data_IF_285190667818
#
_entry.id   IF_285190667818
#
_cell.length_a   1.000
_cell.length_b   1.000
_cell.length_c   1.000
_cell.angle_alpha   90.00
_cell.angle_beta   90.00
_cell.angle_gamma   90.00
#
_symmetry.space_group_name_H-M   'P 1'
#
loop_
_entity.id
_entity.type
_entity.pdbx_description
1 polymer ?
#
# COMPACT_ATOMS: atom_id res chain seq x y z
N UNK A 1 30.17 -18.53 -6.85
CA UNK A 1 28.92 -18.29 -8.29
C UNK A 1 28.29 -19.50 -7.85
N UNK A 2 27.14 -19.50 -7.60
CA UNK A 2 26.48 -20.69 -8.37
C UNK A 2 25.10 -20.79 -7.17
N UNK A 3 23.69 -20.10 -7.64
CA UNK A 3 22.63 -19.88 -6.58
C UNK A 3 22.17 -20.81 -7.53
N UNK A 4 21.08 -22.06 -7.79
CA UNK A 4 20.35 -22.55 -8.91
C UNK A 4 19.22 -21.99 -8.57
N UNK A 5 18.75 -21.39 -9.66
CA UNK A 5 17.43 -20.87 -10.14
C UNK A 5 15.93 -21.35 -9.58
N UNK A 6 15.92 -22.60 -9.15
CA UNK A 6 15.18 -23.60 -7.98
C UNK A 6 15.12 -23.09 -6.78
N UNK A 7 16.08 -22.15 -6.21
CA UNK A 7 15.35 -21.83 -4.73
C UNK A 7 14.25 -20.43 -4.52
N UNK A 8 14.56 -19.71 -5.78
CA UNK A 8 13.79 -18.49 -6.01
C UNK A 8 12.13 -19.60 -6.04
N UNK A 9 11.83 -20.39 -7.01
CA UNK A 9 10.91 -21.05 -7.63
C UNK A 9 10.53 -21.90 -6.52
N UNK A 10 11.11 -22.18 -5.60
CA UNK A 10 10.93 -23.59 -4.33
C UNK A 10 10.22 -22.57 -3.04
N UNK A 11 10.81 -21.04 -2.95
CA UNK A 11 10.11 -20.58 -2.05
C UNK A 11 9.23 -19.75 -2.91
N UNK A 12 9.01 -19.34 -3.51
CA UNK A 12 7.44 -19.06 -4.07
C UNK A 12 6.29 -19.88 -4.10
N UNK A 13 6.72 -20.95 -4.45
CA UNK A 13 5.78 -22.45 -3.98
C UNK A 13 5.73 -22.92 -2.64
N UNK A 14 6.25 -22.56 -1.78
CA UNK A 14 6.03 -22.50 -0.48
C UNK A 14 5.31 -21.20 -0.04
N UNK A 15 5.54 -20.25 -0.45
CA UNK A 15 4.69 -19.19 -0.15
C UNK A 15 3.26 -18.94 -0.56
N UNK A 16 2.87 -19.53 -1.54
CA UNK A 16 2.21 -20.11 -1.73
C UNK A 16 0.95 -21.52 -1.56
N UNK A 17 1.52 -22.09 -0.77
CA UNK A 17 1.01 -22.89 0.19
C UNK A 17 0.82 -23.02 1.70
N UNK A 18 1.38 -22.00 2.12
CA UNK A 18 1.41 -21.72 3.44
C UNK A 18 -0.13 -20.48 3.91
N UNK A 19 -0.60 -21.18 3.36
CA UNK A 19 -2.14 -20.33 3.23
C UNK A 19 -3.21 -20.16 4.70
N UNK A 20 -1.90 -20.84 6.02
CA UNK A 20 -3.09 -21.11 7.03
C UNK A 20 -2.76 -20.47 8.49
N UNK A 21 -2.82 -19.01 8.28
CA UNK A 21 -2.26 -18.17 9.42
C UNK A 21 -3.52 -17.34 9.67
N UNK A 22 -4.01 -17.69 10.78
CA UNK A 22 -5.05 -17.02 11.47
C UNK A 22 -4.66 -15.44 11.88
N UNK A 23 -4.73 -14.60 11.37
CA UNK A 23 -4.19 -13.22 12.01
C UNK A 23 -5.41 -12.40 12.74
N UNK A 24 -5.14 -12.31 14.37
CA UNK A 24 -6.04 -11.53 14.76
C UNK A 24 -5.93 -10.01 15.13
N UNK A 25 -6.87 -9.64 14.80
CA UNK A 25 -7.60 -7.80 14.45
C UNK A 25 -6.67 -7.14 15.75
N UNK A 26 -6.29 -6.26 14.80
CA UNK A 26 -5.21 -4.74 16.05
C UNK A 26 -6.48 -4.13 17.43
N UNK A 27 -5.53 -4.17 18.00
CA UNK A 27 -6.26 -3.64 19.58
C UNK A 27 -5.18 -2.09 19.32
N UNK A 28 -5.71 -1.29 18.45
CA UNK A 28 -4.82 0.53 19.07
C UNK A 28 -4.62 0.99 20.74
N UNK A 29 -3.99 -0.06 21.16
CA UNK A 29 -4.24 0.02 22.70
C UNK A 29 -2.79 0.86 23.36
N UNK A 30 -2.60 1.42 24.30
CA UNK A 30 -1.30 2.14 23.99
C UNK A 30 -0.57 1.71 25.02
N UNK A 31 0.74 0.98 24.30
CA UNK A 31 1.75 0.16 24.47
C UNK A 31 3.19 0.24 23.93
N UNK A 32 2.84 1.32 23.08
CA UNK A 32 4.55 1.39 22.49
C UNK A 32 5.30 1.17 23.24
N UNK A 33 6.13 -0.53 23.85
CA UNK A 33 7.00 -0.20 24.62
C UNK A 33 8.20 -0.33 24.11
N UNK A 34 8.07 0.70 22.98
CA UNK A 34 9.37 0.99 22.64
C UNK A 34 10.68 1.94 23.39
N UNK A 35 9.68 2.82 24.49
CA UNK A 35 10.66 2.97 25.74
C UNK A 35 11.28 2.36 26.06
N UNK A 36 11.12 1.09 26.46
CA UNK A 36 12.27 -0.11 27.13
C UNK A 36 12.78 -0.28 26.06
N UNK A 37 13.24 -0.35 25.44
CA UNK A 37 14.24 -0.79 24.23
C UNK A 37 15.53 -0.25 24.96
N UNK A 38 16.63 -1.39 25.47
CA UNK A 38 17.77 -0.60 25.53
C UNK A 38 18.59 0.14 24.23
N UNK A 39 19.11 1.18 24.60
CA UNK A 39 20.01 1.79 23.77
C UNK A 39 21.44 0.93 22.98
N UNK A 40 21.17 0.32 22.20
CA UNK A 40 22.15 -0.25 21.55
C UNK A 40 23.12 0.66 21.18
N UNK A 41 24.33 0.86 21.51
CA UNK A 41 25.20 1.48 20.88
C UNK A 41 26.58 0.48 20.13
N UNK A 42 27.14 0.49 19.07
CA UNK A 42 28.43 0.16 19.02
C UNK A 42 28.53 -0.06 17.46
N UNK A 43 29.29 -0.68 16.93
CA UNK A 43 30.14 -0.71 15.42
C UNK A 43 29.53 -1.32 14.61
N UNK A 44 28.36 -0.58 13.51
CA UNK A 44 27.80 -1.47 12.39
C UNK A 44 26.56 -1.66 12.99
N UNK A 45 25.49 -1.33 14.21
CA UNK A 45 24.56 -1.44 14.56
C UNK A 45 23.69 -0.55 14.11
N UNK A 46 22.65 -1.53 13.25
CA UNK A 46 21.41 -0.50 12.55
C UNK A 46 20.31 -0.98 13.11
N UNK A 47 19.86 -0.02 14.51
CA UNK A 47 18.88 -0.45 15.47
C UNK A 47 17.66 0.49 15.03
N UNK A 48 16.55 0.07 15.47
CA UNK A 48 15.31 0.89 15.34
C UNK A 48 15.67 2.35 14.75
N UNK A 49 16.36 2.97 15.65
CA UNK A 49 16.53 4.86 15.84
C UNK A 49 16.90 5.11 14.31
N UNK A 50 18.11 4.16 13.71
CA UNK A 50 18.74 4.46 12.30
C UNK A 50 17.95 4.22 11.69
N UNK A 51 16.89 3.37 11.38
CA UNK A 51 15.99 3.29 10.29
C UNK A 51 14.85 4.05 10.02
N UNK A 52 14.27 4.16 8.78
CA UNK A 52 13.04 5.18 8.48
C UNK A 52 11.81 4.66 8.41
N UNK A 53 10.72 5.74 7.96
CA UNK A 53 9.38 5.21 8.28
C UNK A 53 8.44 4.70 9.31
N UNK A 54 7.72 4.06 9.44
CA UNK A 54 6.87 3.63 10.87
C UNK A 54 7.72 2.48 11.33
N UNK A 55 7.30 2.43 12.72
CA UNK A 55 7.69 1.25 13.49
C UNK A 55 7.06 -0.07 13.13
N UNK A 56 6.78 -0.83 12.84
CA UNK A 56 6.40 -2.12 12.70
C UNK A 56 7.00 -2.82 14.24
N UNK A 57 6.02 -3.43 14.90
CA UNK A 57 6.03 -4.36 16.07
C UNK A 57 5.51 -5.45 15.56
N UNK A 58 6.07 -7.12 15.06
CA UNK A 58 5.46 -8.04 15.30
C UNK A 58 5.67 -9.48 16.13
N UNK A 59 4.61 -10.24 16.40
CA UNK A 59 4.59 -11.08 17.48
C UNK A 59 4.02 -12.01 17.19
N UNK A 60 4.56 -13.31 17.05
CA UNK A 60 4.26 -14.36 16.48
C UNK A 60 4.38 -15.62 17.85
N UNK A 61 3.19 -16.08 17.99
CA UNK A 61 2.93 -17.12 19.88
C UNK A 61 2.66 -18.31 19.30
N UNK A 62 3.49 -19.32 19.44
CA UNK A 62 2.74 -20.86 19.16
C UNK A 62 2.45 -21.09 20.75
N UNK A 63 1.61 -21.96 20.89
CA UNK A 63 1.24 -22.95 22.57
C UNK A 63 1.89 -24.19 21.74
N UNK A 64 2.27 -25.02 22.72
CA UNK A 64 2.62 -26.44 23.06
C UNK A 64 2.08 -26.73 24.35
N UNK A 65 1.74 -27.90 24.09
CA UNK A 65 1.40 -28.90 25.00
C UNK A 65 2.26 -30.34 24.98
N UNK A 66 2.11 -31.01 26.51
CA UNK A 66 2.74 -32.04 26.04
C UNK A 66 4.43 -31.88 25.91
N UNK A 67 5.28 -30.91 25.85
CA UNK A 67 6.62 -30.83 25.60
C UNK A 67 7.45 -31.79 26.63
N UNK A 68 8.12 -32.41 26.47
CA UNK A 68 9.23 -32.82 27.97
C UNK A 68 10.25 -31.48 28.26
N UNK A 69 10.36 -30.60 27.19
CA UNK A 69 11.24 -29.65 27.48
C UNK A 69 10.57 -28.79 28.45
N UNK A 70 11.83 -27.85 28.96
CA UNK A 70 11.64 -26.45 29.81
C UNK A 70 12.06 -25.51 28.63
N UNK A 71 11.44 -24.47 29.09
CA UNK A 71 11.77 -23.27 27.85
C UNK A 71 12.71 -23.06 28.19
N UNK A 72 13.83 -23.10 29.11
CA UNK A 72 15.67 -22.86 28.76
C UNK A 72 15.72 -23.98 28.05
N UNK A 73 15.17 -24.73 27.80
CA UNK A 73 16.03 -26.12 26.92
C UNK A 73 15.21 -25.82 25.80
N UNK A 74 14.51 -25.69 25.40
CA UNK A 74 14.03 -25.29 24.26
C UNK A 74 14.56 -24.10 23.80
N UNK A 75 15.00 -23.22 24.62
CA UNK A 75 15.29 -21.92 23.59
C UNK A 75 17.34 -22.52 23.38
N UNK A 76 17.58 -22.88 24.21
CA UNK A 76 18.93 -23.74 23.94
C UNK A 76 19.31 -24.60 22.85
N UNK A 77 18.39 -25.05 22.55
CA UNK A 77 17.70 -26.65 21.50
C UNK A 77 17.87 -25.59 20.10
N UNK A 78 17.21 -24.49 20.45
CA UNK A 78 17.13 -23.28 19.23
C UNK A 78 18.26 -22.49 18.42
N UNK A 79 18.88 -22.22 19.59
CA UNK A 79 20.18 -21.15 19.68
C UNK A 79 21.07 -22.71 18.99
N UNK A 80 21.12 -23.22 19.66
CA UNK A 80 22.25 -24.52 18.66
C UNK A 80 22.31 -24.72 17.04
N UNK A 81 20.63 -24.72 16.85
CA UNK A 81 20.52 -24.89 15.11
C UNK A 81 19.40 -24.18 14.91
N UNK A 82 19.54 -22.65 14.55
CA UNK A 82 18.71 -21.93 14.06
C UNK A 82 17.97 -22.32 12.23
N UNK A 83 18.68 -23.00 11.90
CA UNK A 83 18.34 -24.11 10.52
C UNK A 83 17.56 -24.37 10.45
N UNK A 84 17.30 -25.38 12.08
CA UNK A 84 15.99 -26.44 12.13
C UNK A 84 15.25 -26.18 11.90
N UNK A 85 14.40 -25.02 12.73
CA UNK A 85 13.78 -23.96 12.79
C UNK A 85 13.27 -23.57 11.60
N UNK A 86 14.00 -22.83 11.01
CA UNK A 86 14.39 -22.12 9.21
C UNK A 86 13.83 -23.38 8.46
N UNK A 87 13.02 -22.45 7.50
CA UNK A 87 12.76 -22.94 6.12
C UNK A 87 13.81 -22.64 5.35
N UNK A 88 14.73 -23.79 5.31
CA UNK A 88 16.25 -23.65 4.64
C UNK A 88 16.07 -23.29 2.92
N UNK A 89 15.08 -23.42 2.78
CA UNK A 89 14.81 -23.24 1.26
C UNK A 89 14.51 -21.86 0.98
N UNK A 90 14.21 -21.20 1.97
CA UNK A 90 14.19 -19.37 2.11
C UNK A 90 15.02 -18.70 2.38
N UNK A 91 15.55 -19.16 3.99
CA UNK A 91 15.65 -18.40 4.80
C UNK A 91 17.21 -19.42 5.28
N UNK A 92 18.59 -19.00 5.26
CA UNK A 92 19.53 -20.22 5.93
C UNK A 92 20.18 -18.87 6.86
N UNK A 93 20.30 -19.36 8.48
CA UNK A 93 21.24 -18.56 9.25
C UNK A 93 22.97 -19.02 8.95
N UNK A 94 24.11 -18.38 8.44
CA UNK A 94 25.17 -18.69 8.30
C UNK A 94 25.88 -17.43 9.62
N UNK A 95 26.31 -18.62 10.64
CA UNK A 95 27.27 -18.10 11.39
C UNK A 95 28.81 -17.86 10.89
N UNK A 96 28.74 -15.78 10.94
CA UNK A 96 29.60 -15.72 10.14
C UNK A 96 30.89 -15.18 11.09
N UNK A 97 30.81 -14.88 12.49
CA UNK A 97 31.89 -14.54 13.84
C UNK A 97 31.45 -15.19 15.07
N UNK A 98 32.47 -15.14 15.88
CA UNK A 98 31.73 -15.76 16.87
C UNK A 98 32.55 -17.58 17.26
N UNK A 99 32.11 -18.28 18.49
CA UNK A 99 32.59 -19.51 18.55
C UNK A 99 31.82 -20.92 18.46
N UNK A 100 32.41 -21.80 18.03
CA UNK A 100 31.51 -22.57 16.81
C UNK A 100 30.17 -23.15 17.43
N UNK A 101 30.06 -23.72 18.57
CA UNK A 101 29.00 -23.49 19.11
C UNK A 101 28.92 -24.10 20.65
N UNK A 102 28.34 -23.25 21.58
CA UNK A 102 26.41 -22.62 21.39
C UNK A 102 26.74 -21.33 21.46
N UNK A 103 25.61 -20.57 20.89
CA UNK A 103 25.20 -19.19 20.80
C UNK A 103 25.52 -18.35 21.75
N UNK A 104 26.21 -17.67 21.72
CA UNK A 104 26.90 -16.41 22.83
C UNK A 104 26.72 -15.17 22.42
N UNK A 105 26.89 -13.97 23.24
CA UNK A 105 26.67 -12.95 23.37
C UNK A 105 27.53 -12.11 22.20
N UNK A 106 27.39 -10.88 21.38
CA UNK A 106 28.22 -10.75 20.30
C UNK A 106 28.55 -11.90 19.23
N UNK A 107 28.28 -13.04 18.79
CA UNK A 107 28.37 -13.40 17.92
C UNK A 107 27.44 -12.27 16.55
N UNK A 108 27.99 -13.48 15.19
CA UNK A 108 27.45 -12.54 14.11
C UNK A 108 26.73 -13.51 13.26
N UNK A 109 25.61 -13.23 12.62
CA UNK A 109 24.89 -14.19 11.79
C UNK A 109 24.91 -13.51 10.29
N UNK A 110 24.75 -14.00 9.40
CA UNK A 110 24.46 -13.63 8.14
C UNK A 110 23.01 -14.21 7.94
N UNK A 111 21.93 -13.89 7.83
CA UNK A 111 20.78 -14.16 7.26
C UNK A 111 20.37 -14.42 5.94
N UNK A 112 20.55 -15.49 4.75
CA UNK A 112 20.48 -15.57 3.28
C UNK A 112 19.05 -15.38 2.99
N UNK A 113 18.52 -14.47 2.32
CA UNK A 113 16.98 -14.79 1.65
C UNK A 113 17.13 -15.03 0.15
N UNK A 114 16.23 -15.31 -0.66
CA UNK A 114 16.15 -15.26 -1.79
C UNK A 114 16.52 -14.21 -2.61
N UNK A 115 17.18 -13.96 -3.18
CA UNK A 115 17.75 -12.84 -4.17
C UNK A 115 19.25 -12.45 -3.38
N UNK A 116 19.41 -10.97 -4.09
CA UNK A 116 21.01 -10.83 -3.44
C UNK A 116 21.25 -10.03 -1.95
N UNK A 117 19.78 -10.75 -1.18
CA UNK A 117 19.89 -10.27 0.20
C UNK A 117 20.23 -10.89 0.81
N UNK A 118 21.58 -10.08 1.78
CA UNK A 118 22.20 -10.78 2.87
C UNK A 118 21.65 -9.49 4.22
N UNK A 119 21.25 -10.49 5.28
CA UNK A 119 20.73 -9.74 6.36
C UNK A 119 21.18 -10.33 7.76
N UNK A 120 22.35 -9.17 7.76
CA UNK A 120 23.56 -9.27 8.85
C UNK A 120 23.00 -8.91 9.98
N UNK A 121 22.93 -9.75 11.17
CA UNK A 121 22.98 -9.71 12.29
C UNK A 121 23.20 -10.04 14.05
N UNK A 122 23.65 -9.61 14.79
CA UNK A 122 24.47 -9.90 15.79
C UNK A 122 23.68 -10.48 17.22
N UNK A 123 23.60 -11.25 17.70
CA UNK A 123 23.51 -11.61 19.08
C UNK A 123 23.80 -10.51 20.21
N UNK A 124 22.65 -9.49 20.65
CA UNK A 124 23.06 -8.62 21.51
C UNK A 124 22.50 -9.11 23.29
N UNK A 125 21.92 -10.16 22.86
CA UNK A 125 21.16 -10.21 24.23
C UNK A 125 21.22 -12.18 24.21
N UNK A 126 21.34 -12.61 25.51
CA UNK A 126 21.40 -13.96 25.88
C UNK A 126 21.11 -14.64 27.28
N UNK A 127 20.14 -14.67 27.89
CA UNK A 127 19.48 -14.79 28.58
C UNK A 127 18.88 -16.55 28.58
N UNK A 128 18.63 -17.00 29.85
CA UNK A 128 18.82 -18.57 29.86
C UNK A 128 17.06 -19.08 29.05
N UNK A 129 16.09 -18.25 29.03
CA UNK A 129 15.11 -18.61 28.00
C UNK A 129 14.28 -17.72 26.85
N UNK A 130 15.68 -16.42 26.56
CA UNK A 130 15.29 -16.13 25.38
C UNK A 130 17.10 -15.46 24.65
N UNK A 131 16.93 -15.13 23.34
CA UNK A 131 18.00 -14.48 22.63
C UNK A 131 17.65 -13.51 22.40
N UNK A 132 18.15 -12.60 21.81
CA UNK A 132 18.11 -11.51 20.93
C UNK A 132 19.21 -11.21 19.80
N UNK A 133 18.78 -10.86 18.78
CA UNK A 133 19.37 -9.98 17.54
C UNK A 133 19.36 -9.01 17.49
N UNK A 134 20.06 -7.66 17.08
CA UNK A 134 19.98 -6.40 16.52
C UNK A 134 20.44 -6.49 15.11
N UNK A 135 19.84 -5.50 14.15
CA UNK A 135 20.23 -5.47 12.84
C UNK A 135 21.74 -5.07 12.53
N UNK A 136 22.75 -5.36 11.71
CA UNK A 136 23.82 -4.85 11.67
C UNK A 136 23.36 -3.60 10.17
N UNK A 137 24.69 -3.06 9.63
CA UNK A 137 24.72 -2.26 8.43
C UNK A 137 24.77 -3.29 7.49
N UNK A 138 23.94 -2.51 6.30
CA UNK A 138 23.51 -3.85 5.29
C UNK A 138 22.57 -4.19 5.22
N UNK A 139 21.40 -4.13 6.70
CA UNK A 139 20.32 -5.29 6.51
C UNK A 139 19.47 -4.37 6.54
N UNK A 140 18.15 -4.97 5.49
CA UNK A 140 17.16 -4.49 4.88
C UNK A 140 16.10 -3.62 5.91
N UNK A 141 16.17 -4.12 7.14
CA UNK A 141 15.39 -3.50 8.59
C UNK A 141 16.55 -3.06 9.48
N UNK A 142 15.78 -1.75 10.30
CA UNK A 142 16.29 -1.27 11.07
C UNK A 142 16.07 -1.55 12.61
N UNK A 143 16.45 -2.73 12.89
CA UNK A 143 15.21 -3.28 14.22
C UNK A 143 16.25 -4.42 15.26
N UNK A 144 15.44 -4.58 16.06
CA UNK A 144 15.82 -5.80 17.14
C UNK A 144 14.91 -7.05 16.67
N UNK A 145 14.97 -8.59 17.32
CA UNK A 145 14.03 -9.71 17.02
C UNK A 145 14.82 -10.78 18.12
N UNK A 146 13.96 -10.56 18.99
CA UNK A 146 13.40 -11.69 20.34
C UNK A 146 13.06 -12.77 19.81
N UNK A 147 13.54 -13.87 20.41
CA UNK A 147 13.21 -15.13 20.47
C UNK A 147 12.74 -15.76 22.02
N UNK A 148 11.93 -15.98 22.56
CA UNK A 148 12.00 -16.31 24.32
C UNK A 148 10.80 -17.56 23.91
N UNK A 149 11.29 -18.17 25.15
CA UNK A 149 9.67 -19.53 25.46
C UNK A 149 9.81 -19.14 27.08
N UNK A 150 8.35 -19.23 27.28
CA UNK A 150 7.86 -19.47 29.20
C UNK A 150 6.82 -20.49 29.10
N UNK A 151 6.93 -20.85 30.33
CA UNK A 151 5.52 -21.83 30.72
C UNK A 151 4.86 -21.11 31.33
N UNK A 152 3.16 -21.35 30.99
CA UNK A 152 1.86 -21.09 31.85
C UNK A 152 1.66 -21.92 32.69
N UNK A 153 0.26 -21.51 33.28
CA UNK A 153 0.12 -21.74 34.33
C UNK A 153 -0.65 -23.21 34.29
N UNK A 154 -1.11 -23.74 32.99
CA UNK A 154 -1.18 -25.13 32.42
C UNK A 154 -0.24 -25.84 32.53
N UNK A 155 0.83 -25.71 32.36
CA UNK A 155 2.25 -26.26 32.16
C UNK A 155 2.46 -26.37 30.90
N UNK A 156 1.59 -25.71 30.00
CA UNK A 156 1.73 -25.65 28.26
C UNK A 156 3.34 -24.10 28.21
N UNK A 157 4.31 -24.82 27.04
CA UNK A 157 5.16 -23.90 26.65
C UNK A 157 4.90 -23.19 25.83
N UNK A 158 4.80 -21.96 26.32
CA UNK A 158 4.63 -20.57 24.92
C UNK A 158 6.25 -20.11 24.06
N UNK A 159 5.96 -20.56 23.03
CA UNK A 159 7.61 -19.53 22.23
C UNK A 159 6.85 -18.49 21.63
N UNK A 160 7.85 -17.70 21.49
CA UNK A 160 7.23 -16.18 21.34
C UNK A 160 8.74 -16.08 20.51
N UNK A 161 8.02 -15.44 19.00
CA UNK A 161 9.17 -13.78 18.26
C UNK A 161 8.53 -13.13 18.26
N UNK A 162 9.15 -12.36 18.87
CA UNK A 162 8.95 -10.76 19.04
C UNK A 162 9.83 -9.99 18.21
N UNK A 163 9.52 -9.32 17.02
CA UNK A 163 10.25 -8.02 16.14
C UNK A 163 9.84 -7.17 16.05
N UNK A 164 10.97 -6.07 16.42
CA UNK A 164 10.60 -4.36 16.84
C UNK A 164 11.43 -3.75 15.29
N UNK A 165 10.96 -3.35 13.76
CA UNK A 165 11.80 -2.94 13.25
C UNK A 165 11.21 -1.77 12.25
N UNK A 166 12.14 -0.43 11.64
CA UNK A 166 11.74 0.12 10.85
C UNK A 166 12.55 -0.03 9.67
N UNK A 167 12.52 0.47 8.44
CA UNK A 167 13.22 0.10 6.72
C UNK A 167 14.64 0.46 7.48
N UNK A 168 15.81 -0.45 6.85
CA UNK A 168 17.04 -0.11 7.08
C UNK A 168 17.56 1.19 6.05
N UNK A 169 17.20 1.64 5.91
CA UNK A 169 17.00 2.82 4.58
C UNK A 169 16.12 3.24 3.55
N UNK A 170 16.18 3.98 2.98
CA UNK A 170 15.13 4.64 1.82
C UNK A 170 14.66 4.15 0.96
N UNK A 171 15.66 2.77 0.29
CA UNK A 171 15.88 2.01 -0.48
C UNK A 171 15.19 1.19 -0.82
N UNK A 172 15.22 0.67 0.54
CA UNK A 172 14.96 -0.75 1.08
C UNK A 172 13.27 -0.17 1.60
N UNK A 173 13.08 1.27 2.23
CA UNK A 173 11.31 1.87 2.58
C UNK A 173 10.71 1.72 0.69
N UNK A 174 11.62 1.80 -0.15
CA UNK A 174 10.78 2.29 -1.63
C UNK A 174 10.43 0.60 -1.85
N UNK A 175 11.48 -0.10 -1.61
CA UNK A 175 11.24 -2.19 -2.27
C UNK A 175 10.33 -2.85 -1.21
N UNK A 176 10.36 -2.37 -0.09
CA UNK A 176 9.22 -2.87 1.22
C UNK A 176 7.99 -2.16 0.70
N UNK A 177 7.44 -0.98 -0.27
CA UNK A 177 6.66 -0.40 -0.68
C UNK A 177 6.23 -1.03 -2.10
N UNK A 178 7.36 -1.19 -2.77
CA UNK A 178 7.14 -1.65 -3.90
C UNK A 178 6.97 -3.37 -4.40
N UNK A 179 7.25 -3.72 -3.71
CA UNK A 179 7.47 -5.29 -3.91
C UNK A 179 6.73 -6.21 -2.70
N UNK A 180 5.27 -6.27 -2.87
CA UNK A 180 3.84 -6.94 -1.43
C UNK A 180 5.14 -8.24 -1.25
N UNK A 181 5.61 -8.52 -1.82
CA UNK A 181 6.55 -10.55 -1.66
C UNK A 181 6.97 -10.37 -0.89
N UNK A 182 8.41 -9.27 -0.44
CA UNK A 182 8.94 -9.35 0.68
C UNK A 182 8.71 -9.24 2.37
N UNK A 183 7.34 -8.65 2.71
CA UNK A 183 6.60 -8.28 3.26
C UNK A 183 6.00 -9.71 4.02
N UNK A 184 5.29 -10.72 2.86
CA UNK A 184 4.58 -12.08 2.81
C UNK A 184 5.81 -13.15 3.16
N UNK A 185 7.16 -12.85 2.83
CA UNK A 185 7.88 -13.67 3.17
C UNK A 185 8.42 -14.00 4.59
N UNK A 186 8.67 -12.64 5.28
CA UNK A 186 8.85 -12.46 6.81
C UNK A 186 7.35 -12.99 7.75
N UNK A 187 6.78 -12.85 6.98
CA UNK A 187 5.40 -13.48 7.98
C UNK A 187 5.26 -14.77 7.69
N UNK A 188 5.54 -15.58 6.46
CA UNK A 188 5.35 -17.04 6.47
C UNK A 188 6.23 -17.17 7.09
N UNK A 189 7.76 -16.90 7.06
CA UNK A 189 8.94 -17.24 7.36
C UNK A 189 9.05 -17.56 9.11
N UNK A 190 8.21 -16.56 9.67
CA UNK A 190 8.58 -16.80 11.06
C UNK A 190 7.49 -17.85 12.15
N UNK A 191 6.18 -17.78 11.07
CA UNK A 191 5.06 -18.81 11.12
C UNK A 191 5.73 -19.72 11.23
N UNK A 192 6.45 -20.37 9.84
CA UNK A 192 7.37 -21.75 10.03
C UNK A 192 7.81 -22.46 11.11
N UNK A 193 8.78 -20.79 11.53
CA UNK A 193 9.89 -20.93 12.40
C UNK A 193 8.85 -21.63 13.62
N UNK A 194 7.89 -20.82 14.46
CA UNK A 194 7.28 -21.27 15.33
C UNK A 194 6.18 -22.83 15.37
N UNK A 195 6.14 -23.29 13.80
CA UNK A 195 5.19 -23.90 13.70
C UNK A 195 6.87 -25.50 13.52
N UNK A 196 8.01 -25.28 13.20
CA UNK A 196 9.19 -26.31 13.41
C UNK A 196 9.67 -26.31 14.66
N UNK A 197 9.60 -24.91 15.61
CA UNK A 197 9.40 -25.02 17.31
C UNK A 197 8.75 -25.87 18.00
N UNK A 198 7.72 -25.68 17.83
CA UNK A 198 6.76 -26.91 18.40
C UNK A 198 7.37 -28.09 18.22
N UNK A 199 7.57 -28.77 17.11
CA UNK A 199 8.33 -29.78 16.17
C UNK A 199 9.35 -30.60 17.02
N UNK A 200 10.17 -29.11 17.59
CA UNK A 200 11.62 -29.59 17.68
C UNK A 200 11.07 -29.83 19.60
N UNK A 201 10.27 -29.02 20.26
CA UNK A 201 10.03 -29.46 21.45
C UNK A 201 10.05 -30.91 21.90
N UNK A 202 9.64 -31.41 21.03
CA UNK A 202 8.53 -33.25 21.31
C UNK A 202 7.43 -32.99 21.96
N UNK A 203 6.66 -32.12 21.77
CA UNK A 203 5.05 -31.54 21.91
C UNK A 203 4.86 -31.68 20.92
N UNK A 204 2.99 -31.05 20.94
CA UNK A 204 1.75 -31.25 19.99
C UNK A 204 1.75 -29.69 20.39
N UNK A 205 1.40 -28.92 19.04
CA UNK A 205 0.96 -27.50 18.94
C UNK A 205 -0.84 -27.75 19.52
N UNK A 206 -1.05 -26.33 19.78
CA UNK A 206 -2.20 -26.14 20.27
C UNK A 206 -2.59 -24.84 19.64
N UNK A 207 -3.39 -25.04 18.82
CA UNK A 207 -4.06 -24.32 17.75
C UNK A 207 -2.82 -23.90 16.60
N UNK A 208 -3.42 -22.75 15.96
CA UNK A 208 -2.68 -21.88 15.02
C UNK A 208 -1.44 -21.00 15.64
N UNK A 209 -0.54 -20.58 14.70
CA UNK A 209 0.06 -19.59 15.17
C UNK A 209 -0.67 -18.21 15.06
N UNK A 210 -0.45 -18.14 16.22
CA UNK A 210 -0.83 -16.24 16.36
C UNK A 210 -0.10 -15.23 15.82
N UNK A 211 -0.58 -14.47 15.02
CA UNK A 211 0.35 -13.23 14.82
C UNK A 211 -0.18 -12.32 14.99
N UNK A 212 0.35 -11.00 16.06
CA UNK A 212 -0.06 -9.76 16.23
C UNK A 212 0.93 -9.04 15.62
N UNK A 213 0.31 -7.96 14.77
CA UNK A 213 1.51 -7.00 14.21
C UNK A 213 0.63 -5.73 14.74
N UNK A 214 1.50 -4.70 15.23
CA UNK A 214 1.30 -3.28 15.49
C UNK A 214 2.04 -1.96 15.12
N UNK A 215 1.56 -1.34 14.17
CA UNK A 215 2.27 -0.25 13.62
C UNK A 215 1.94 1.17 14.73
N UNK A 216 3.23 1.75 14.62
CA UNK A 216 3.04 3.05 15.30
C UNK A 216 4.09 4.02 14.58
N UNK A 217 3.30 5.18 14.27
CA UNK A 217 4.05 6.40 13.45
C UNK A 217 4.99 7.06 14.37
N UNK A 218 5.97 6.89 14.33
CA UNK A 218 7.43 7.21 15.80
C UNK A 218 7.13 8.73 15.25
N UNK A 219 6.69 9.95 16.21
CA UNK A 219 6.47 11.05 15.78
C UNK A 219 8.39 11.20 16.65
N UNK A 220 9.16 11.88 15.72
CA UNK A 220 10.71 12.07 15.87
C UNK A 220 11.76 12.44 15.15
N UNK A 221 11.66 11.30 14.04
CA UNK A 221 12.68 11.25 12.86
C UNK A 221 13.06 12.16 11.98
N UNK A 222 14.11 13.34 12.51
CA UNK A 222 14.78 14.32 12.32
C UNK A 222 14.05 15.57 11.78
N UNK A 223 15.04 16.89 12.35
CA UNK A 223 15.18 18.09 11.63
C UNK A 223 14.93 18.34 10.13
N UNK A 224 15.78 17.40 9.79
CA UNK A 224 15.78 17.32 8.53
C UNK A 224 14.50 16.44 7.43
N UNK A 225 13.83 15.83 8.18
CA UNK A 225 12.53 15.12 7.78
C UNK A 225 11.12 16.26 8.01
N UNK A 226 11.28 17.00 8.67
CA UNK A 226 10.39 18.84 8.65
C UNK A 226 10.68 19.40 7.59
N UNK A 227 12.47 19.57 7.48
CA UNK A 227 12.00 20.46 6.74
C UNK A 227 12.15 19.98 5.58
N UNK A 228 12.07 18.45 4.56
CA UNK A 228 12.49 17.68 3.55
C UNK A 228 10.79 17.22 3.47
N UNK A 229 9.87 17.51 4.59
CA UNK A 229 8.27 16.97 4.02
C UNK A 229 7.68 18.44 4.09
N UNK A 230 8.54 19.58 4.55
CA UNK A 230 7.80 21.37 4.13
C UNK A 230 8.50 21.10 3.07
N UNK A 231 9.55 20.64 2.56
CA UNK A 231 10.26 21.01 0.39
C UNK A 231 9.90 20.18 -0.21
N UNK A 232 9.32 19.58 -0.10
CA UNK A 232 8.86 18.12 -0.71
C UNK A 232 7.19 18.27 -1.13
N UNK A 233 6.77 18.52 0.23
CA UNK A 233 5.11 19.62 -0.04
C UNK A 233 5.16 20.67 -0.62
N UNK A 234 6.30 21.61 -0.31
CA UNK A 234 6.19 22.81 -1.35
C UNK A 234 6.90 22.73 -2.12
N UNK A 235 7.48 21.65 -2.77
CA UNK A 235 8.22 21.23 -4.01
C UNK A 235 6.99 20.90 -4.79
N UNK A 236 5.92 19.71 -4.34
CA UNK A 236 5.01 19.68 -5.03
C UNK A 236 3.32 20.78 -4.88
N UNK A 237 3.11 21.44 -3.94
CA UNK A 237 2.67 22.44 -3.92
C UNK A 237 2.69 24.11 -4.38
N UNK A 238 4.03 23.99 -4.07
CA UNK A 238 4.46 25.68 -5.32
C UNK A 238 4.18 25.67 -6.30
N UNK A 239 4.43 24.95 -7.53
CA UNK A 239 4.43 24.35 -8.73
C UNK A 239 2.60 24.51 -8.88
N UNK A 240 2.34 23.25 -8.20
CA UNK A 240 0.48 23.67 -8.66
C UNK A 240 -0.03 24.73 -7.91
N UNK A 241 -0.21 25.44 -6.66
CA UNK A 241 -0.73 26.46 -6.25
C UNK A 241 -0.09 27.63 -7.16
N UNK A 242 1.49 28.05 -7.62
CA UNK A 242 1.60 29.25 -8.61
C UNK A 242 1.01 28.62 -10.01
N UNK A 243 0.83 27.50 -10.45
CA UNK A 243 -0.03 26.99 -11.75
C UNK A 243 -1.77 27.24 -11.41
N UNK A 244 -2.05 27.46 -9.96
CA UNK A 244 -3.41 27.42 -9.22
C UNK A 244 -3.34 29.32 -9.66
N UNK A 245 -3.15 29.75 -9.37
CA UNK A 245 -2.74 31.46 -9.57
C UNK A 245 -2.96 31.69 -11.33
N UNK A 246 -2.41 30.92 -12.14
CA UNK A 246 -2.84 31.08 -13.57
C UNK A 246 -4.03 30.52 -14.20
N UNK A 247 -4.49 29.31 -13.82
CA UNK A 247 -5.63 28.58 -14.12
C UNK A 247 -6.46 27.92 -12.94
N UNK A 248 -7.72 27.95 -13.14
CA UNK A 248 -8.71 27.39 -12.08
C UNK A 248 -8.50 26.07 -12.07
N UNK A 249 -7.81 25.34 -12.84
CA UNK A 249 -7.63 23.73 -12.50
C UNK A 249 -6.26 23.54 -13.29
N UNK A 250 -4.62 22.84 -11.90
CA UNK A 250 -3.50 22.84 -12.74
C UNK A 250 -3.23 21.74 -13.42
N UNK A 251 -3.96 20.57 -13.25
CA UNK A 251 -4.38 18.95 -14.12
C UNK A 251 -5.23 19.18 -14.33
N UNK A 252 -5.95 18.37 -15.47
CA UNK A 252 -7.26 17.99 -15.94
C UNK A 252 -8.21 19.13 -16.54
N UNK A 253 -7.67 20.75 -17.18
CA UNK A 253 -7.96 21.82 -16.94
C UNK A 253 -9.43 21.49 -18.10
N UNK A 254 -9.19 20.95 -19.62
CA UNK A 254 -10.70 20.29 -20.34
C UNK A 254 -11.33 19.46 -19.90
N UNK A 255 -12.69 19.06 -19.63
CA UNK A 255 -13.31 17.86 -19.48
C UNK A 255 -14.42 17.87 -19.70
N UNK A 256 -15.72 16.84 -20.07
CA UNK A 256 -16.24 16.66 -19.84
C UNK A 256 -17.27 15.94 -19.54
N UNK A 257 -18.47 16.42 -18.86
CA UNK A 257 -18.98 15.46 -17.88
C UNK A 257 -20.48 14.66 -18.20
N UNK A 258 -20.69 13.13 -18.16
CA UNK A 258 -21.67 12.75 -18.66
C UNK A 258 -22.46 11.68 -17.59
N UNK A 259 -23.65 11.47 -17.53
CA UNK A 259 -24.24 10.60 -16.75
C UNK A 259 -24.11 9.10 -17.12
N UNK A 260 -24.05 8.24 -16.39
CA UNK A 260 -23.55 6.72 -16.42
C UNK A 260 -24.14 6.00 -15.06
N UNK A 261 -24.26 4.56 -15.58
CA UNK A 261 -24.78 3.64 -14.77
C UNK A 261 -23.62 2.44 -14.55
N UNK A 262 -23.49 2.45 -13.53
CA UNK A 262 -22.56 1.59 -13.02
C UNK A 262 -22.88 0.37 -12.00
N UNK A 263 -23.10 -0.42 -13.31
CA UNK A 263 -23.41 -1.95 -12.66
C UNK A 263 -22.40 -3.12 -12.25
N UNK A 264 -22.84 -3.46 -10.93
CA UNK A 264 -21.83 -4.24 -10.31
C UNK A 264 -22.17 -5.74 -10.62
N UNK A 265 -21.58 -6.47 -11.08
CA UNK A 265 -21.61 -7.92 -10.85
C UNK A 265 -21.35 -8.91 -9.98
N UNK A 266 -20.68 -8.16 -9.07
CA UNK A 266 -19.57 -8.97 -8.07
C UNK A 266 -18.56 -9.71 -8.80
N UNK A 267 -17.25 -9.37 -8.12
CA UNK A 267 -16.13 -10.47 -8.71
C UNK A 267 -15.98 -11.74 -8.76
N UNK A 268 -15.36 -12.28 -9.31
CA UNK A 268 -15.55 -14.09 -8.91
C UNK A 268 -14.69 -14.34 -7.77
N UNK A 269 -14.17 -13.73 -7.03
CA UNK A 269 -13.68 -14.32 -6.04
C UNK A 269 -14.33 -13.16 -4.83
N UNK A 270 -14.47 -13.54 -3.66
CA UNK A 270 -14.71 -12.57 -2.41
C UNK A 270 -13.64 -11.70 -2.00
N UNK A 271 -13.65 -10.38 -1.76
CA UNK A 271 -12.88 -9.65 -1.14
C UNK A 271 -13.51 -8.54 -0.09
N UNK A 272 -14.52 -8.87 0.44
CA UNK A 272 -14.80 -8.49 1.75
C UNK A 272 -15.07 -6.96 1.76
N UNK A 273 -15.44 -6.70 0.25
CA UNK A 273 -16.35 -4.99 0.34
C UNK A 273 -17.71 -4.67 -0.41
N UNK A 274 -18.49 -4.66 0.19
CA UNK A 274 -19.36 -4.99 -0.86
C UNK A 274 -19.95 -4.12 -2.42
N UNK A 275 -18.71 -2.89 -2.62
CA UNK A 275 -18.23 -2.57 -3.75
C UNK A 275 -18.10 -3.22 -4.81
N UNK A 276 -17.11 -4.62 -4.12
CA UNK A 276 -16.99 -5.40 -5.05
C UNK A 276 -17.32 -6.57 -5.36
N UNK A 277 -17.83 -7.47 -4.37
CA UNK A 277 -18.40 -8.59 -4.17
C UNK A 277 -20.05 -8.37 -4.04
N UNK A 278 -20.75 -7.03 -4.34
CA UNK A 278 -22.27 -7.30 -4.59
C UNK A 278 -22.92 -7.07 -5.68
N UNK A 279 -23.93 -7.60 -6.23
CA UNK A 279 -24.47 -6.90 -7.31
C UNK A 279 -25.52 -5.80 -6.79
N UNK A 280 -25.29 -4.24 -7.75
CA UNK A 280 -26.07 -2.99 -7.57
C UNK A 280 -25.97 -2.59 -9.31
N UNK A 281 -27.33 -1.84 -9.48
CA UNK A 281 -26.86 -0.88 -10.48
C UNK A 281 -27.02 0.46 -9.94
N UNK A 282 -26.28 1.48 -9.80
CA UNK A 282 -25.77 2.27 -9.23
C UNK A 282 -25.62 3.74 -10.26
N UNK A 283 -26.87 5.04 -10.16
CA UNK A 283 -26.62 6.08 -10.85
C UNK A 283 -25.08 6.77 -10.01
N UNK A 284 -24.37 6.81 -11.93
CA UNK A 284 -22.65 7.78 -11.42
C UNK A 284 -22.93 8.82 -12.28
N UNK A 285 -22.11 9.87 -11.99
CA UNK A 285 -21.78 10.78 -13.07
C UNK A 285 -20.09 10.78 -12.84
N UNK A 286 -20.15 11.12 -14.62
CA UNK A 286 -18.45 9.95 -14.96
C UNK A 286 -17.99 11.52 -15.86
N UNK A 287 -16.54 12.29 -15.24
CA UNK A 287 -16.00 13.09 -16.23
C UNK A 287 -14.45 12.77 -16.87
N UNK A 288 -14.71 12.48 -17.64
CA UNK A 288 -13.92 12.44 -18.92
C UNK A 288 -12.36 13.81 -18.73
N UNK A 289 -10.90 13.95 -19.29
CA UNK A 289 -10.03 14.87 -19.39
C UNK A 289 -9.09 14.86 -19.39
N UNK A 290 -8.35 15.40 -20.38
CA UNK A 290 -7.27 15.18 -20.44
C UNK A 290 -6.46 16.54 -19.50
N UNK A 291 -5.42 15.45 -18.96
CA UNK A 291 -4.48 16.23 -17.72
C UNK A 291 -3.82 17.33 -17.98
N UNK A 292 -2.72 17.22 -19.24
CA UNK A 292 -1.47 18.60 -20.01
C UNK A 292 -2.63 19.24 -20.88
N UNK A 293 -3.51 19.22 -21.51
CA UNK A 293 -4.47 20.02 -21.97
C UNK A 293 -3.59 20.19 -23.36
N UNK A 294 -2.65 19.08 -24.02
CA UNK A 294 -2.16 18.84 -25.22
C UNK A 294 -2.85 19.14 -26.66
N UNK A 295 -2.70 19.40 -27.73
CA UNK A 295 -3.40 19.77 -29.06
C UNK A 295 -3.44 17.81 -29.59
N UNK A 296 -4.93 18.62 -29.95
CA UNK A 296 -5.83 16.43 -30.12
C UNK A 296 -4.60 15.41 -30.46
N UNK A 297 -4.00 16.37 -31.96
CA UNK A 297 -3.01 15.42 -32.50
C UNK A 297 -1.55 14.40 -31.37
N UNK A 298 -1.32 14.91 -29.65
CA UNK A 298 -0.51 14.51 -29.05
C UNK A 298 -1.23 13.90 -28.45
N UNK A 299 -0.32 12.80 -27.60
CA UNK A 299 -0.81 12.18 -26.40
C UNK A 299 -0.79 12.94 -25.53
N UNK A 300 -1.83 12.62 -24.43
CA UNK A 300 -2.30 13.10 -22.90
C UNK A 300 -2.63 11.98 -22.05
N UNK A 301 -2.47 12.20 -20.80
CA UNK A 301 -2.59 11.24 -19.77
C UNK A 301 -4.92 11.79 -19.74
N UNK A 302 -5.25 10.49 -19.99
CA UNK A 302 -6.56 10.56 -20.27
C UNK A 302 -7.14 10.25 -18.66
N UNK A 303 -7.95 11.18 -18.03
CA UNK A 303 -8.25 10.92 -16.40
C UNK A 303 -9.69 10.66 -17.14
N UNK A 304 -10.08 9.46 -15.73
CA UNK A 304 -11.74 9.28 -15.40
C UNK A 304 -12.22 9.55 -14.51
N UNK A 305 -12.88 9.89 -13.93
CA UNK A 305 -13.32 10.64 -12.79
C UNK A 305 -14.79 9.68 -12.20
N UNK A 306 -15.29 9.12 -11.51
CA UNK A 306 -16.81 8.41 -10.89
C UNK A 306 -17.16 9.41 -10.05
N UNK A 307 -18.21 9.26 -9.99
CA UNK A 307 -18.95 9.81 -8.74
C UNK A 307 -20.04 9.20 -8.77
N UNK A 308 -20.51 9.05 -7.50
CA UNK A 308 -22.24 7.92 -7.18
C UNK A 308 -22.30 7.94 -5.79
N UNK A 309 -24.02 8.12 -5.57
CA UNK A 309 -24.28 7.86 -4.66
C UNK A 309 -24.88 6.57 -4.39
N UNK A 310 -24.18 6.26 -2.56
CA UNK A 310 -24.64 4.86 -2.44
C UNK A 310 -25.26 5.11 -1.31
N UNK A 311 -26.53 3.80 -1.04
CA UNK A 311 -27.62 3.77 0.33
C UNK A 311 -26.55 3.34 1.19
N UNK A 312 -26.90 4.08 2.22
CA UNK A 312 -26.39 4.17 3.27
C UNK A 312 -27.02 2.54 4.09
N UNK A 313 -26.08 1.86 4.99
CA UNK A 313 -26.75 0.76 5.45
C UNK A 313 -27.21 0.95 7.08
N UNK A 314 -28.02 1.58 7.25
CA UNK A 314 -28.61 2.21 8.63
C UNK A 314 -30.03 3.34 8.56
N UNK A 315 -31.16 3.33 9.48
CA UNK A 315 -32.24 4.34 9.50
C UNK A 315 -31.87 5.58 9.71
N UNK A 316 -30.57 6.19 9.59
CA UNK A 316 -29.80 7.28 10.26
C UNK A 316 -28.83 8.14 9.46
N UNK A 317 -28.71 7.70 8.67
CA UNK A 317 -27.27 8.25 7.48
C UNK A 317 -27.88 8.35 6.08
N UNK A 318 -27.29 10.01 5.94
CA UNK A 318 -27.94 10.41 4.50
C UNK A 318 -27.03 9.87 3.42
N UNK A 319 -27.24 9.50 2.15
CA UNK A 319 -26.83 8.82 1.35
C UNK A 319 -25.13 9.29 1.15
N UNK A 320 -24.53 7.98 1.21
CA UNK A 320 -22.68 8.54 1.29
C UNK A 320 -22.36 8.48 -0.77
N UNK A 321 -22.21 9.98 -0.54
CA UNK A 321 -21.43 10.85 -2.29
C UNK A 321 -20.08 9.39 -1.65
N UNK A 322 -20.00 8.73 -2.58
CA UNK A 322 -18.11 7.97 -3.54
C UNK A 322 -17.32 8.43 -4.40
N UNK A 323 -16.29 8.64 -4.63
CA UNK A 323 -15.57 9.19 -6.05
C UNK A 323 -14.73 8.20 -6.16
N UNK A 324 -14.54 7.66 -7.20
CA UNK A 324 -12.76 7.07 -7.80
C UNK A 324 -12.42 7.98 -8.79
N UNK A 325 -11.16 8.04 -8.91
CA UNK A 325 -10.00 8.25 -9.57
C UNK A 325 -9.20 7.60 -10.56
N UNK A 326 -9.27 7.87 -11.44
CA UNK A 326 -8.61 6.71 -12.86
C UNK A 326 -7.80 7.67 -13.57
N UNK A 327 -6.73 7.16 -13.95
CA UNK A 327 -6.14 7.34 -15.61
C UNK A 327 -4.96 6.66 -16.21
N UNK A 328 -4.99 6.80 -17.25
CA UNK A 328 -4.41 5.92 -18.64
C UNK A 328 -2.96 5.73 -17.66
N UNK A 329 -2.89 4.23 -17.75
CA UNK A 329 -1.75 3.55 -17.26
C UNK A 329 -1.62 2.33 -18.19
N UNK A 330 -0.54 1.62 -17.46
CA UNK A 330 -0.45 0.17 -18.13
C UNK A 330 -0.96 -0.98 -17.61
N UNK A 331 -1.51 -1.89 -17.64
CA UNK A 331 -2.23 -2.62 -17.69
C UNK A 331 -1.09 -3.95 -17.05
N UNK A 332 -0.02 -4.37 -17.60
CA UNK A 332 0.91 -5.36 -16.26
C UNK A 332 1.10 -4.54 -15.36
N UNK A 333 1.79 -5.92 -14.72
CA UNK A 333 1.99 -6.20 -12.54
C UNK A 333 3.10 -4.65 -12.94
N UNK A 334 4.07 -4.16 -13.88
CA UNK A 334 4.80 -3.28 -13.45
C UNK A 334 4.31 -2.06 -14.24
N UNK A 335 3.33 -2.21 -14.95
CA UNK A 335 2.75 -0.90 -15.96
C UNK A 335 1.94 -0.43 -14.83
N UNK A 336 0.91 -1.19 -14.29
CA UNK A 336 -0.32 -0.50 -13.57
C UNK A 336 -0.12 0.39 -12.82
N UNK A 337 1.36 0.99 -12.36
CA UNK A 337 1.82 1.89 -11.37
C UNK A 337 2.77 3.03 -12.52
N UNK A 338 2.31 2.84 -13.73
CA UNK A 338 3.19 3.91 -14.12
C UNK A 338 1.80 4.78 -15.58
N UNK A 339 2.19 6.02 -15.26
CA UNK A 339 1.17 6.18 -15.97
C UNK A 339 1.61 6.25 -17.94
N UNK A 340 0.61 6.32 -18.40
CA UNK A 340 0.97 5.89 -19.88
C UNK A 340 0.01 7.15 -20.83
N UNK A 341 0.62 7.86 -21.87
CA UNK A 341 -0.02 8.47 -22.48
C UNK A 341 -0.89 8.16 -23.49
N UNK A 342 -1.99 8.27 -24.03
CA UNK A 342 -2.94 7.91 -24.70
C UNK A 342 -3.27 8.57 -25.60
N UNK A 343 -3.42 8.25 -26.99
CA UNK A 343 -4.61 8.64 -28.33
C UNK A 343 -5.61 8.45 -28.19
N UNK A 344 -5.99 7.91 -27.85
CA UNK A 344 -7.62 7.24 -27.53
C UNK A 344 -8.17 7.39 -26.41
N UNK A 345 -9.86 7.62 -26.24
CA UNK A 345 -10.69 7.19 -24.87
C UNK A 345 -11.35 5.75 -25.07
N UNK A 346 -11.07 5.35 -26.08
CA UNK A 346 -11.25 3.69 -26.31
C UNK A 346 -10.89 3.29 -27.51
N UNK A 347 -9.92 1.50 -27.47
CA UNK A 347 -9.95 0.98 -26.52
C UNK A 347 -9.03 1.90 -25.65
N UNK A 348 -9.12 1.71 -24.44
CA UNK A 348 -8.06 1.88 -23.49
C UNK A 348 -8.01 1.57 -22.01
N UNK A 349 -7.20 1.95 -20.97
CA UNK A 349 -6.80 1.16 -20.06
C UNK A 349 -6.62 2.20 -19.49
N UNK A 350 -7.99 2.24 -18.11
CA UNK A 350 -7.65 3.55 -16.93
C UNK A 350 -7.01 2.66 -15.42
N UNK A 351 -6.41 3.34 -14.40
CA UNK A 351 -5.82 2.52 -13.43
C UNK A 351 -5.91 3.46 -12.78
N UNK A 352 -6.24 2.91 -11.51
CA UNK A 352 -6.07 3.96 -10.21
C UNK A 352 -4.86 4.80 -9.78
N UNK A 353 -4.12 4.26 -10.47
CA UNK A 353 -2.53 3.84 -9.86
C UNK A 353 -1.75 3.95 -8.99
N UNK A 354 -2.93 4.46 -7.85
CA UNK A 354 -2.73 4.53 -6.44
C UNK A 354 -3.32 2.91 -6.02
N UNK A 355 -3.12 2.07 -5.16
CA UNK A 355 -3.32 1.03 -4.39
C UNK A 355 -4.53 1.63 -3.37
N UNK A 356 -5.70 0.79 -3.28
CA UNK A 356 -6.81 0.59 -2.20
C UNK A 356 -6.55 -0.54 -1.20
N UNK A 357 -7.55 -0.03 -0.10
CA UNK A 357 -7.09 -1.25 0.95
C UNK A 357 -8.72 -2.35 0.92
N UNK A 358 -8.26 -3.48 0.37
CA UNK A 358 -9.68 -4.23 0.96
C UNK A 358 -9.15 -5.48 1.80
N UNK A 359 -9.85 -4.72 2.71
CA UNK A 359 -9.28 -5.66 4.15
C UNK A 359 -7.81 -5.52 4.32
N UNK A 360 -6.99 -7.07 4.30
CA UNK A 360 -5.95 -7.18 4.35
C UNK A 360 -4.46 -6.57 2.82
N UNK A 361 -5.00 -6.67 2.19
CA UNK A 361 -4.94 -6.96 0.52
C UNK A 361 -5.04 -5.61 -0.18
N UNK A 362 -3.95 -4.90 -0.60
CA UNK A 362 -3.97 -3.86 -1.45
C UNK A 362 -4.29 -4.06 -2.81
N UNK A 363 -5.36 -3.60 -3.75
CA UNK A 363 -5.83 -3.59 -4.48
C UNK A 363 -5.98 -2.20 -5.55
N UNK A 364 -6.10 -2.33 -7.10
CA UNK A 364 -5.81 -1.02 -7.93
C UNK A 364 -6.92 -2.14 -8.40
N UNK A 365 -7.97 -0.74 -8.86
CA UNK A 365 -9.06 -0.53 -9.16
C UNK A 365 -8.51 -0.47 -10.86
N UNK A 366 -9.65 -0.61 -11.91
CA UNK A 366 -9.43 -0.11 -13.02
C UNK A 366 -10.60 -0.44 -14.01
N UNK A 367 -10.71 0.20 -15.32
CA UNK A 367 -11.91 0.57 -16.31
C UNK A 367 -11.09 0.11 -17.65
N UNK A 368 -11.58 -0.65 -18.05
CA UNK A 368 -11.14 -1.40 -19.26
C UNK A 368 -12.44 -0.72 -20.80
N UNK A 369 -11.83 0.22 -21.78
CA UNK A 369 -12.85 0.19 -22.85
C UNK A 369 -12.68 -0.83 -23.73
N UNK A 370 -13.81 -0.79 -24.53
CA UNK A 370 -14.51 -1.50 -25.73
C UNK A 370 -13.49 -1.47 -26.26
N UNK A 371 -12.69 -2.70 -26.84
CA UNK A 371 -11.80 -2.51 -28.08
C UNK A 371 -12.69 -2.78 -29.52
N UNK A 372 -13.74 -2.77 -29.96
CA UNK A 372 -15.00 -2.94 -30.67
C UNK A 372 -14.81 -1.33 -31.15
N UNK A 373 -14.68 -0.54 -30.31
CA UNK A 373 -14.89 1.02 -30.49
C UNK A 373 -13.29 2.05 -30.46
N UNK A 374 -13.12 2.42 -31.65
CA UNK A 374 -12.11 3.64 -31.42
C UNK A 374 -12.61 5.20 -31.13
N UNK A 375 -12.28 5.71 -30.55
CA UNK A 375 -12.72 7.07 -30.17
C UNK A 375 -11.07 7.49 -29.76
N UNK A 376 -11.20 8.65 -30.56
CA UNK A 376 -9.82 9.45 -30.51
C UNK A 376 -9.61 10.61 -29.09
N UNK A 377 -8.62 10.98 -28.42
CA UNK A 377 -8.77 11.84 -27.98
C UNK A 377 -9.12 13.03 -27.86
N UNK A 378 -10.04 13.12 -28.61
CA UNK A 378 -10.97 14.71 -28.66
C UNK A 378 -11.96 14.95 -28.09
N UNK A 379 -12.76 15.46 -27.46
CA UNK A 379 -13.73 15.70 -26.26
C UNK A 379 -14.88 16.15 -27.33
N UNK A 380 -14.74 16.79 -28.48
CA UNK A 380 -16.12 16.63 -29.20
C UNK A 380 -16.27 15.29 -29.90
N UNK A 381 -14.95 14.77 -30.18
CA UNK A 381 -15.14 13.16 -31.20
C UNK A 381 -16.11 12.21 -29.90
N UNK A 382 -15.83 12.83 -28.34
CA UNK A 382 -15.78 11.75 -27.64
C UNK A 382 -17.15 12.40 -27.31
N UNK A 383 -17.75 13.38 -27.13
CA UNK A 383 -19.29 14.00 -27.25
C UNK A 383 -20.41 13.13 -28.34
N UNK A 384 -19.92 13.42 -29.62
CA UNK A 384 -21.02 12.67 -30.61
C UNK A 384 -20.81 11.15 -30.62
N UNK A 385 -19.44 11.23 -30.05
CA UNK A 385 -19.75 9.13 -30.14
C UNK A 385 -20.56 9.06 -28.74
N UNK A 386 -20.16 9.21 -27.53
CA UNK A 386 -21.35 8.59 -26.46
C UNK A 386 -22.89 9.41 -26.70
N UNK A 387 -23.06 10.23 -27.36
CA UNK A 387 -24.29 11.12 -27.99
C UNK A 387 -24.85 9.97 -28.75
N UNK A 388 -24.41 9.37 -29.74
CA UNK A 388 -25.05 8.12 -31.18
C UNK A 388 -24.87 6.98 -29.92
N UNK A 389 -24.08 6.27 -29.28
CA UNK A 389 -24.10 5.07 -28.29
C UNK A 389 -23.20 5.17 -26.93
N UNK A 390 -23.73 4.62 -25.78
CA UNK A 390 -23.11 5.01 -24.97
C UNK A 390 -21.83 3.97 -24.75
N UNK A 391 -20.81 5.02 -23.99
CA UNK A 391 -19.48 4.14 -24.25
C UNK A 391 -19.31 2.71 -22.92
N UNK A 392 -19.02 2.22 -23.24
CA UNK A 392 -18.90 0.73 -22.45
C UNK A 392 -17.82 0.69 -22.14
N UNK A 393 -17.29 0.21 -20.47
CA UNK A 393 -16.25 0.06 -19.89
C UNK A 393 -16.43 -1.08 -18.80
N UNK A 394 -15.19 -1.98 -19.31
CA UNK A 394 -15.40 -3.10 -17.78
C UNK A 394 -14.79 -2.50 -16.64
N UNK A 395 -15.28 -2.87 -15.24
CA UNK A 395 -14.37 -2.53 -14.04
C UNK A 395 -14.01 -3.78 -13.52
N UNK A 396 -12.38 -3.38 -13.60
CA UNK A 396 -11.28 -4.53 -13.14
C UNK A 396 -10.82 -4.63 -11.45
N UNK A 397 -10.90 -5.34 -11.04
CA UNK A 397 -10.05 -5.49 -9.61
C UNK A 397 -8.87 -6.32 -10.04
N UNK A 398 -7.52 -6.42 -9.57
CA UNK A 398 -6.52 -7.06 -9.28
C UNK A 398 -5.66 -6.80 -7.75
N UNK A 399 -4.89 -7.56 -7.59
CA UNK A 399 -4.12 -7.45 -6.43
C UNK A 399 -2.87 -6.41 -7.07
N UNK A 400 -1.72 -6.33 -6.35
CA UNK A 400 -0.50 -5.66 -7.30
C UNK A 400 0.47 -6.54 -7.95
N UNK A 401 -0.07 -7.81 -8.03
CA UNK A 401 0.95 -8.76 -9.09
C UNK A 401 -0.19 -9.73 -9.44
N UNK A 402 -1.36 -9.74 -9.21
CA UNK A 402 -2.53 -10.16 -9.73
C UNK A 402 -3.03 -9.99 -11.51
N UNK A 403 -3.73 -10.84 -11.77
CA UNK A 403 -4.31 -10.57 -12.97
C UNK A 403 -5.45 -10.03 -12.72
N UNK A 404 -5.77 -8.91 -13.52
CA UNK A 404 -7.22 -7.97 -13.54
C UNK A 404 -8.36 -9.29 -13.62
N UNK A 405 -9.16 -9.28 -12.95
CA UNK A 405 -10.79 -9.68 -12.71
C UNK A 405 -11.83 -8.60 -12.91
N UNK A 406 -12.60 -8.82 -13.55
CA UNK A 406 -13.85 -8.01 -13.78
C UNK A 406 -14.98 -8.23 -12.45
N UNK A 407 -15.34 -7.16 -12.21
CA UNK A 407 -16.41 -7.12 -11.17
C UNK A 407 -17.56 -6.14 -11.48
N UNK A 408 -17.51 -5.44 -12.59
CA UNK A 408 -18.60 -4.72 -12.86
C UNK A 408 -18.50 -4.20 -14.44
N UNK A 409 -19.36 -3.53 -14.93
CA UNK A 409 -19.33 -2.15 -16.11
C UNK A 409 -19.72 -1.03 -15.42
N UNK A 410 -18.82 -0.10 -16.06
CA UNK A 410 -19.82 1.38 -16.05
C UNK A 410 -20.11 1.62 -17.84
N UNK A 411 -21.15 2.27 -18.13
CA UNK A 411 -22.28 2.48 -18.97
C UNK A 411 -22.40 3.72 -19.00
N UNK A 412 -21.50 5.38 -19.80
CA UNK A 412 -21.33 6.08 -19.84
C UNK A 412 -22.59 6.63 -21.20
N UNK A 413 -23.72 7.60 -20.80
CA UNK A 413 -24.41 7.97 -21.29
C UNK A 413 -24.20 9.51 -21.38
N UNK A 414 -24.96 9.80 -23.19
CA UNK A 414 -25.35 10.68 -23.61
C UNK A 414 -25.74 11.90 -23.33
N UNK A 415 -26.84 12.88 -23.50
CA UNK A 415 -25.37 14.08 -23.57
C UNK A 415 -24.36 14.46 -22.97
N UNK A 416 -23.22 14.79 -23.19
CA UNK A 416 -22.26 15.28 -22.59
C UNK A 416 -22.37 16.82 -21.95
N UNK A 417 -22.08 17.25 -20.83
CA UNK A 417 -22.48 18.12 -20.17
C UNK A 417 -21.27 18.90 -20.06
N UNK A 418 -21.20 20.91 -19.90
CA UNK A 418 -19.88 21.28 -19.55
C UNK A 418 -19.70 20.94 -18.02
N UNK A 419 -18.28 21.09 -18.14
CA UNK A 419 -17.51 21.18 -16.84
C UNK A 419 -17.48 22.42 -15.67
N UNK A 420 -18.51 22.37 -14.78
CA UNK A 420 -18.97 22.93 -13.96
C UNK A 420 -18.06 23.09 -12.48
N UNK A 421 -17.62 24.19 -11.86
CA UNK A 421 -16.75 24.43 -10.92
C UNK A 421 -17.40 23.44 -9.59
N UNK A 422 -18.66 22.99 -9.40
CA UNK A 422 -19.16 21.82 -8.47
C UNK A 422 -18.51 20.33 -8.78
N UNK A 423 -18.18 20.41 -9.71
CA UNK A 423 -17.16 18.76 -10.27
C UNK A 423 -16.13 18.42 -9.63
N UNK A 424 -15.33 19.20 -8.28
CA UNK A 424 -14.00 18.97 -7.95
C UNK A 424 -14.32 17.46 -6.97
N UNK A 425 -13.49 16.71 -8.07
CA UNK A 425 -13.58 15.38 -7.23
C UNK A 425 -12.43 15.04 -6.35
N UNK A 426 -12.39 14.74 -4.93
CA UNK A 426 -12.02 14.55 -3.51
C UNK A 426 -11.84 13.05 -3.40
N UNK A 427 -11.45 11.81 -3.32
CA UNK A 427 -11.49 10.45 -2.96
C UNK A 427 -10.77 10.50 -1.65
N UNK A 428 -10.65 11.38 -1.04
CA UNK A 428 -9.91 11.42 0.19
C UNK A 428 -11.06 11.98 0.71
N UNK A 429 -11.71 12.21 0.57
CA UNK A 429 -13.18 13.30 1.46
C UNK A 429 -14.62 12.16 1.01
N UNK A 430 -14.63 11.65 -0.06
CA UNK A 430 -15.27 10.97 -0.20
C UNK A 430 -15.05 9.35 -0.69
N UNK A 431 -14.35 8.93 0.33
CA UNK A 431 -14.03 7.44 -0.13
C UNK A 431 -14.91 6.16 0.06
N UNK A 432 -14.50 5.30 -0.70
CA UNK A 432 -15.33 4.37 -1.32
C UNK A 432 -15.41 3.68 0.17
N UNK A 433 -17.18 3.40 0.89
CA UNK A 433 -17.12 2.48 1.94
C UNK A 433 -16.47 1.03 1.72
N UNK A 434 -15.66 1.04 3.08
CA UNK A 434 -15.03 -0.24 3.16
C UNK A 434 -13.38 -0.52 2.33
N UNK A 435 -13.58 0.42 1.38
CA UNK A 435 -12.23 0.67 0.93
C UNK A 435 -11.42 1.73 0.53
N UNK A 436 -10.74 1.98 1.39
CA UNK A 436 -9.85 3.39 1.78
C UNK A 436 -8.85 3.36 0.59
N UNK A 437 -8.46 4.74 0.36
CA UNK A 437 -7.22 4.77 -0.58
C UNK A 437 -5.60 4.01 0.70
N UNK A 438 -5.09 3.85 0.05
CA UNK A 438 -3.64 3.18 0.70
C UNK A 438 -2.08 3.76 0.10
N UNK A 439 -1.26 3.59 1.35
CA UNK A 439 0.30 4.04 0.80
C UNK A 439 0.40 5.28 1.21
N UNK A 440 1.82 5.49 1.24
CA UNK A 440 1.90 7.14 1.20
C UNK A 440 1.76 7.98 0.42
N UNK A 441 2.09 8.26 -0.61
CA UNK A 441 1.70 8.83 -1.86
C UNK A 441 -0.37 9.04 -2.25
N UNK A 442 -1.19 8.44 -1.47
CA UNK A 442 -2.47 8.97 -1.49
C UNK A 442 -2.57 9.42 0.26
N UNK A 443 -1.87 9.57 0.98
CA UNK A 443 -1.66 10.93 1.96
C UNK A 443 -1.25 12.13 1.88
N UNK A 444 -0.25 12.22 0.58
CA UNK A 444 -0.34 13.46 0.27
C UNK A 444 -0.95 14.02 -0.58
N UNK A 445 -1.73 13.59 -1.38
CA UNK A 445 -3.02 13.97 -1.90
C UNK A 445 -3.97 14.68 -1.56
N UNK A 446 -4.32 14.43 0.16
CA UNK A 446 -5.49 15.01 0.52
C UNK A 446 -5.28 16.44 1.12
N UNK A 447 -3.97 17.06 1.89
CA UNK A 447 -3.57 18.25 1.93
C UNK A 447 -2.99 19.26 0.49
N UNK A 448 -3.11 18.18 -0.20
CA UNK A 448 -2.59 19.40 -1.94
C UNK A 448 -4.19 18.89 -2.33
N UNK A 449 -5.47 18.12 -2.49
CA UNK A 449 -6.35 18.66 -3.38
C UNK A 449 -7.05 20.09 -2.23
N UNK A 450 -7.09 19.90 -0.97
CA UNK A 450 -7.44 20.86 -0.41
C UNK A 450 -6.81 22.14 -0.17
N UNK A 451 -5.45 21.93 -0.47
CA UNK A 451 -4.94 23.86 -0.77
C UNK A 451 -4.89 24.24 -1.68
N UNK A 452 -5.15 23.29 -3.40
CA UNK A 452 -5.40 23.45 -4.22
C UNK A 452 -6.93 24.12 -4.40
N UNK A 453 -8.20 23.37 -3.37
CA UNK A 453 -9.44 24.15 -3.21
C UNK A 453 -9.53 25.66 -2.49
N UNK A 454 -9.25 25.58 -1.79
CA UNK A 454 -8.93 26.82 -0.89
C UNK A 454 -8.40 28.16 -1.55
N UNK A 455 -7.87 28.22 -2.87
CA UNK A 455 -6.90 29.63 -3.24
C UNK A 455 -8.27 30.34 -3.93
N UNK A 456 -8.32 31.51 -2.79
CA UNK A 456 -9.68 32.23 -3.70
C UNK A 456 -9.12 32.75 -5.01
N UNK A 457 -9.24 32.94 -5.86
CA UNK A 457 -9.26 33.64 -7.32
C UNK A 457 -9.85 35.34 -7.36
N UNK A 458 -8.51 35.71 -7.45
CA UNK A 458 -8.64 37.40 -8.06
C UNK A 458 -9.32 37.15 -9.13
N UNK A 459 -10.41 37.80 -9.19
CA UNK A 459 -11.19 37.73 -10.10
C UNK A 459 -10.72 38.92 -11.05
N UNK A 460 -10.35 38.69 -12.88
CA UNK A 460 -9.62 39.26 -13.39
C UNK A 460 -10.56 40.16 -14.46
N UNK A 461 -11.20 41.55 -13.52
CA UNK A 461 -11.98 42.31 -13.91
C UNK A 461 -11.20 43.51 -13.72
N UNK A 462 -10.58 43.85 -15.21
CA UNK A 462 -9.60 44.48 -15.72
C UNK A 462 -9.38 44.70 -17.25
N UNK A 463 -10.41 44.07 -17.70
CA UNK A 463 -10.80 44.60 -19.05
C UNK A 463 -12.48 44.56 -19.91
N UNK A 464 -12.71 45.75 -18.78
CA UNK A 464 -14.22 46.52 -19.33
C UNK A 464 -14.39 48.03 -18.93
N UNK A 465 -13.09 48.63 -17.89
CA UNK A 465 -12.86 49.55 -17.74
C UNK A 465 -11.86 50.51 -18.61
N UNK A 466 -12.08 50.42 -20.23
CA UNK A 466 -11.50 51.51 -20.76
C UNK A 466 -11.52 51.55 -22.10
N UNK A 467 -13.08 51.40 -22.62
CA UNK A 467 -13.38 52.51 -23.83
C UNK A 467 -14.76 53.18 -23.63
N UNK A 468 -15.22 53.89 -23.94
CA UNK A 468 -15.99 54.99 -24.56
C UNK A 468 -16.69 56.08 -23.25
N UNK A 469 -16.15 57.07 -23.13
CA UNK A 469 -15.56 58.50 -23.90
C UNK A 469 -17.16 59.26 -23.21
N UNK A 470 -16.78 60.38 -23.04
CA UNK A 470 -17.78 61.41 -22.17
C UNK A 470 -19.17 61.89 -22.97
N UNK A 471 -20.65 61.89 -22.94
CA UNK A 471 -21.16 62.84 -23.26
C UNK A 471 -21.14 64.38 -23.01
N UNK A 472 -20.66 65.05 -23.78
CA UNK A 472 -21.43 66.05 -24.69
C UNK A 472 -22.36 66.92 -23.92
N UNK A 473 -23.10 67.12 -22.84
CA UNK A 473 -24.08 68.26 -23.45
C UNK A 473 -24.20 69.44 -24.04
N UNK A 474 -25.03 69.42 -24.83
CA UNK A 474 -25.60 70.84 -25.38
C UNK A 474 -26.81 71.70 -24.71
N UNK A 475 -26.54 73.13 -24.37
CA UNK A 475 -27.07 74.32 -23.97
C UNK A 475 -28.83 74.18 -24.45
#
# INVERSE_FOLDING_TARGET
>A
MRWPVGMGIAGWRWLRRSRAVSRYRLRAGDRSEIGRLPRRDGERIQGPREGVGPLYQRRYTVRISGSPLSAAELISRVGADLNAASPVEVAVFDKTAGTSRPMQMGDEYVVHMPGPWNCPVRVVERAPESFRFVTLSGHLEAGEIEFRASRTGDDELVFTIESWARSGDRLAEALYEGVGLAKEMQLHMWAHFCARVAEMSGGHRVGEVEVHTERTDVPGSGPVQRLVNRAVTAAFVRPFALAARVRDRPLHPRGIVFDAVLVLDGASRYWGVPFLDERAELRAEVRLSRAIGLPPLLPDLLGLALRWTQPSAGDAESDATSELLLATTGHTPIGRRLLRPGYHWSPAFYGSLLAYRAGDRRVLLGAVGDSSRFIPADLTTLASAVDYRPLELDLVVATEVGRWERFGRLRILGPGRGDNETMRFNPAQNPIPELPPAGLLQQVRGPTYAAVQQVPHRTRDLRSAQRRQPQRTPR
#
